data_IF_417340864084
#
_entry.id   IF_417340864084
#
_cell.length_a   1.000
_cell.length_b   1.000
_cell.length_c   1.000
_cell.angle_alpha   90.00
_cell.angle_beta   90.00
_cell.angle_gamma   90.00
#
_symmetry.space_group_name_H-M   'P 1'
#
loop_
_entity.id
_entity.type
_entity.pdbx_description
1 polymer ?
#
# COMPACT_ATOMS: atom_id res chain seq x y z
N UNK A 1 -23.39 2.65 -5.51
CA UNK A 1 -22.08 2.96 -6.05
C UNK A 1 -21.62 4.29 -5.86
N UNK A 2 -20.46 4.90 -5.41
CA UNK A 2 -19.92 6.12 -5.24
C UNK A 2 -20.27 6.85 -6.26
N UNK A 3 -20.27 7.88 -6.10
CA UNK A 3 -20.09 9.20 -7.32
C UNK A 3 -18.42 9.13 -7.44
N UNK A 4 -17.77 9.28 -8.93
CA UNK A 4 -16.02 8.94 -9.09
C UNK A 4 -15.64 9.86 -8.41
N UNK A 5 -15.80 10.76 -8.52
CA UNK A 5 -14.84 12.25 -7.25
C UNK A 5 -14.68 11.85 -6.34
N UNK A 6 -15.44 11.08 -5.41
CA UNK A 6 -16.22 10.33 -4.18
C UNK A 6 -15.05 9.25 -4.16
N UNK A 7 -14.89 8.31 -5.24
CA UNK A 7 -13.73 7.18 -4.97
C UNK A 7 -12.28 7.87 -5.67
N UNK A 8 -12.16 8.71 -6.17
CA UNK A 8 -11.01 9.71 -6.33
C UNK A 8 -10.23 10.14 -5.26
N UNK A 9 -11.14 10.87 -4.48
CA UNK A 9 -10.88 11.38 -3.47
C UNK A 9 -10.49 10.10 -2.34
N UNK A 10 -11.13 9.30 -2.09
CA UNK A 10 -10.59 7.94 -1.17
C UNK A 10 -9.63 6.98 -1.61
N UNK A 11 -9.52 7.22 -3.05
CA UNK A 11 -8.22 6.35 -3.18
C UNK A 11 -7.07 7.00 -2.71
N UNK A 12 -6.99 8.49 -2.91
CA UNK A 12 -5.90 9.65 -3.13
C UNK A 12 -5.28 9.62 -1.50
N UNK A 13 -6.68 9.58 -0.56
CA UNK A 13 -6.61 9.85 0.77
C UNK A 13 -5.57 8.09 1.32
N UNK A 14 -5.56 7.09 0.63
CA UNK A 14 -4.92 5.93 0.73
C UNK A 14 -3.71 5.70 0.38
N UNK A 15 -3.19 6.77 -0.64
CA UNK A 15 -2.15 6.79 -1.10
C UNK A 15 -2.08 6.18 -3.19
N UNK A 16 -2.92 6.24 -3.02
CA UNK A 16 -3.34 6.11 -4.41
C UNK A 16 -3.50 7.60 -5.54
N UNK A 17 -2.30 8.35 -6.15
CA UNK A 17 -2.49 9.80 -6.82
C UNK A 17 -3.39 9.03 -7.82
N UNK A 18 -4.56 8.73 -8.48
CA UNK A 18 -4.77 9.11 -9.85
C UNK A 18 -5.07 10.49 -10.30
N UNK A 19 -4.70 10.67 -11.55
CA UNK A 19 -4.98 12.34 -11.95
C UNK A 19 -6.46 12.19 -12.10
N UNK A 20 -6.89 13.47 -11.40
CA UNK A 20 -8.56 13.52 -10.98
C UNK A 20 -9.67 13.56 -12.59
N UNK A 21 -8.72 13.80 -13.39
CA UNK A 21 -9.10 13.78 -14.83
C UNK A 21 -9.37 12.14 -15.94
N UNK A 22 -8.78 11.60 -15.13
CA UNK A 22 -8.08 9.90 -15.53
C UNK A 22 -9.83 9.36 -16.28
N UNK A 23 -9.04 8.54 -17.15
CA UNK A 23 -9.88 8.10 -18.36
C UNK A 23 -10.67 6.66 -17.78
N UNK A 24 -10.22 6.22 -16.90
CA UNK A 24 -10.23 5.00 -15.99
C UNK A 24 -12.35 4.62 -15.91
N UNK A 25 -12.60 3.43 -16.39
CA UNK A 25 -14.14 3.22 -16.17
C UNK A 25 -14.25 3.10 -14.43
N UNK A 26 -15.48 3.80 -13.72
CA UNK A 26 -15.74 4.19 -12.78
C UNK A 26 -15.90 2.46 -12.23
N UNK A 27 -15.87 1.46 -12.93
CA UNK A 27 -15.85 -0.11 -12.19
C UNK A 27 -14.58 -0.49 -11.92
N UNK A 28 -13.29 0.01 -12.62
CA UNK A 28 -12.32 -0.43 -12.37
C UNK A 28 -11.66 0.52 -11.63
N UNK A 29 -12.09 2.05 -11.51
CA UNK A 29 -11.96 2.83 -10.07
C UNK A 29 -12.27 2.49 -8.29
N UNK A 30 -13.28 1.80 -9.01
CA UNK A 30 -14.19 0.78 -7.43
C UNK A 30 -13.17 -0.59 -7.57
N UNK A 31 -12.76 -1.18 -8.25
CA UNK A 31 -12.22 -2.34 -8.17
C UNK A 31 -11.18 -2.14 -7.42
N UNK A 32 -10.22 -0.87 -8.19
CA UNK A 32 -8.63 -0.51 -7.37
C UNK A 32 -9.00 -0.33 -6.11
N UNK A 33 -9.88 0.61 -5.40
CA UNK A 33 -10.63 0.58 -4.07
C UNK A 33 -10.24 -0.24 -3.71
N UNK A 34 -11.01 -1.09 -3.67
CA UNK A 34 -11.38 -2.51 -2.95
C UNK A 34 -9.89 -3.23 -2.99
N UNK A 35 -9.44 -3.39 -3.87
CA UNK A 35 -7.80 -3.90 -3.81
C UNK A 35 -7.23 -3.47 -2.84
N UNK A 36 -6.76 -1.92 -2.95
CA UNK A 36 -6.14 -0.67 -2.01
C UNK A 36 -6.42 -1.27 -0.56
N UNK A 37 -7.53 -1.39 -0.19
CA UNK A 37 -8.35 -2.07 1.12
C UNK A 37 -8.27 -2.91 1.27
N UNK A 38 -8.20 -3.93 0.72
CA UNK A 38 -7.43 -5.43 0.94
C UNK A 38 -5.78 -5.58 1.59
N UNK A 39 -5.05 -4.51 0.83
CA UNK A 39 -3.85 -4.45 0.72
C UNK A 39 -2.99 -3.82 1.92
N UNK A 40 -4.54 -2.96 2.74
CA UNK A 40 -3.95 -2.14 4.13
C UNK A 40 -4.18 -2.77 4.93
N UNK A 41 -5.01 -4.02 5.18
CA UNK A 41 -5.19 -4.95 6.17
C UNK A 41 -3.97 -5.97 5.61
N UNK A 42 -3.45 -6.08 5.03
CA UNK A 42 -2.31 -6.89 4.69
C UNK A 42 -2.68 -8.25 4.42
N UNK A 43 -3.85 -8.28 3.87
CA UNK A 43 -4.84 -9.83 3.92
C UNK A 43 -3.78 -11.05 3.35
N UNK A 44 -3.05 -10.93 2.43
CA UNK A 44 -2.50 -11.97 1.91
C UNK A 44 -1.25 -12.61 2.39
N UNK A 45 -0.60 -12.09 3.36
CA UNK A 45 -0.24 -12.43 4.29
C UNK A 45 -0.44 -12.75 5.66
N UNK A 46 -2.09 -12.61 6.15
CA UNK A 46 -2.26 -12.69 7.83
C UNK A 46 -3.42 -14.02 7.08
N UNK A 47 -4.29 -13.86 5.98
CA UNK A 47 -4.90 -14.73 5.05
C UNK A 47 -4.20 -15.41 4.23
N UNK A 48 -3.65 -16.00 4.06
CA UNK A 48 -3.19 -16.64 2.42
C UNK A 48 -4.09 -17.88 2.48
N UNK A 49 -4.64 -18.65 3.01
CA UNK A 49 -5.66 -19.42 2.86
C UNK A 49 -7.35 -18.84 3.27
N UNK A 50 -7.44 -18.79 2.05
CA UNK A 50 -9.24 -18.47 2.07
C UNK A 50 -10.25 -19.67 1.85
N UNK A 51 -11.17 -19.59 2.46
CA UNK A 51 -12.09 -18.95 3.69
C UNK A 51 -11.71 -19.19 4.71
N UNK A 52 -11.59 -18.10 5.51
CA UNK A 52 -11.15 -17.53 6.56
C UNK A 52 -12.40 -18.65 7.76
N UNK A 53 -11.39 -19.56 8.32
CA UNK A 53 -12.36 -20.31 9.71
C UNK A 53 -11.83 -20.12 10.88
N UNK A 54 -12.11 -19.06 12.06
CA UNK A 54 -11.70 -18.14 12.66
C UNK A 54 -11.49 -19.23 14.24
N UNK A 55 -11.99 -20.64 13.73
CA UNK A 55 -11.86 -21.40 15.31
C UNK A 55 -10.48 -22.21 14.70
N UNK A 56 -9.53 -21.95 13.58
CA UNK A 56 -8.32 -22.15 13.57
C UNK A 56 -7.44 -21.83 14.25
N UNK A 57 -7.51 -20.73 14.97
CA UNK A 57 -7.06 -19.61 15.39
C UNK A 57 -7.29 -19.43 16.86
N UNK A 58 -6.05 -19.31 17.67
CA UNK A 58 -6.36 -19.26 19.67
C UNK A 58 -7.07 -17.90 19.47
N UNK A 59 -7.79 -17.94 20.55
CA UNK A 59 -8.50 -16.76 21.45
C UNK A 59 -7.56 -15.88 21.94
N UNK A 60 -7.46 -14.57 21.42
CA UNK A 60 -7.04 -13.49 21.88
C UNK A 60 -6.71 -13.36 23.20
N UNK A 61 -5.23 -13.17 24.09
CA UNK A 61 -5.22 -13.62 25.91
C UNK A 61 -6.01 -12.08 26.43
N UNK A 62 -6.63 -12.87 27.37
CA UNK A 62 -7.16 -12.16 28.21
C UNK A 62 -6.28 -11.26 29.42
N UNK A 63 -5.12 -10.49 28.72
CA UNK A 63 -4.36 -9.55 29.49
C UNK A 63 -3.79 -8.51 28.73
N UNK A 64 -4.94 -7.07 29.27
CA UNK A 64 -4.43 -6.31 28.75
C UNK A 64 -3.17 -5.31 28.90
N UNK A 65 -1.93 -5.76 29.82
CA UNK A 65 -1.04 -5.10 29.90
C UNK A 65 0.00 -5.83 28.92
N UNK A 66 0.28 -6.46 28.69
CA UNK A 66 0.73 -7.34 27.48
C UNK A 66 0.24 -7.96 26.62
N UNK A 67 -1.30 -7.73 26.42
CA UNK A 67 -2.27 -8.13 25.02
C UNK A 67 -2.85 -7.51 24.96
N UNK A 68 -2.69 -6.55 24.52
CA UNK A 68 -3.94 -5.19 24.07
C UNK A 68 -4.20 -5.23 22.95
N UNK A 69 -5.64 -5.29 22.47
CA UNK A 69 -6.03 -4.71 20.96
C UNK A 69 -5.69 -4.04 20.42
N UNK A 70 -5.97 -2.83 21.31
CA UNK A 70 -5.26 -1.10 21.11
C UNK A 70 -4.41 -1.00 20.46
N UNK A 71 -3.16 -1.81 21.04
CA UNK A 71 -1.91 -1.37 21.04
C UNK A 71 -1.47 -2.31 19.91
N UNK A 72 -2.52 -3.26 18.98
CA UNK A 72 -2.02 -4.48 18.67
C UNK A 72 -2.66 -4.03 16.92
N UNK A 73 -3.63 -3.54 17.29
CA UNK A 73 -4.66 -2.63 16.13
C UNK A 73 -3.76 -1.39 15.17
N UNK A 74 -2.97 -0.49 15.70
CA UNK A 74 -2.20 0.02 15.24
C UNK A 74 -1.04 -0.60 14.13
N UNK A 75 -0.89 0.27 13.24
CA UNK A 75 -0.25 0.00 12.06
C UNK A 75 0.45 1.39 11.92
N UNK A 76 1.91 1.79 12.06
CA UNK A 76 2.54 2.79 10.84
C UNK A 76 3.46 2.39 10.39
N UNK A 77 4.06 3.13 8.97
CA UNK A 77 5.17 3.05 8.15
C UNK A 77 6.20 4.23 9.51
N UNK A 78 7.36 4.19 8.29
CA UNK A 78 8.33 5.09 8.76
C UNK A 78 7.93 6.20 8.35
N UNK A 79 7.46 6.56 7.53
CA UNK A 79 7.07 7.75 7.31
C UNK A 79 6.15 8.37 7.94
N UNK A 80 5.17 7.94 8.33
CA UNK A 80 4.47 8.43 9.51
C UNK A 80 5.08 8.06 11.01
N UNK A 81 6.30 7.63 11.58
CA UNK A 81 6.90 7.37 12.71
C UNK A 81 7.71 8.49 12.59
N UNK A 82 8.38 8.78 11.61
CA UNK A 82 9.13 10.35 11.68
C UNK A 82 8.23 11.49 11.85
N UNK A 83 6.68 11.55 11.23
CA UNK A 83 6.01 12.76 11.15
C UNK A 83 5.21 12.88 12.67
N UNK A 84 5.17 11.92 13.40
CA UNK A 84 4.87 11.70 14.94
C UNK A 84 6.31 12.28 15.99
N UNK A 85 7.53 11.95 15.58
CA UNK A 85 8.25 12.05 16.21
C UNK A 85 8.81 13.77 15.79
N UNK A 86 8.66 14.39 15.08
CA UNK A 86 8.39 15.48 14.32
C UNK A 86 7.01 16.32 15.36
N UNK A 87 6.82 16.04 15.28
CA UNK A 87 5.18 16.68 15.88
C UNK A 87 5.63 16.27 17.53
N UNK A 88 6.39 16.40 17.98
CA UNK A 88 7.06 16.04 19.18
C UNK A 88 6.15 15.47 20.17
N UNK A 89 5.09 14.49 19.71
CA UNK A 89 4.33 13.62 20.36
C UNK A 89 2.64 13.89 20.15
N UNK A 90 2.79 15.32 19.87
CA UNK A 90 1.20 15.80 19.85
C UNK A 90 0.27 15.21 18.77
N UNK A 91 0.31 14.01 18.75
CA UNK A 91 -0.21 13.18 18.23
C UNK A 91 -0.77 13.49 16.38
N UNK A 92 -0.90 12.49 15.76
CA UNK A 92 -1.08 12.28 14.20
C UNK A 92 -2.51 13.31 13.87
N UNK A 93 -3.30 13.86 14.71
CA UNK A 93 -4.79 13.86 15.03
C UNK A 93 -4.64 15.22 13.77
N UNK A 94 -3.35 16.05 13.58
CA UNK A 94 -3.82 17.51 13.04
C UNK A 94 -3.16 17.26 11.44
N UNK A 95 -1.94 16.05 11.26
CA UNK A 95 -1.37 16.05 10.43
C UNK A 95 -1.43 15.28 9.33
N UNK A 96 -2.93 14.45 9.33
CA UNK A 96 -3.74 13.94 8.34
C UNK A 96 -5.29 13.81 9.10
N UNK A 97 -5.53 14.56 8.56
CA UNK A 97 -7.83 15.17 8.61
C UNK A 97 -8.27 14.85 7.08
N UNK A 98 -7.77 13.19 7.19
CA UNK A 98 -8.41 12.59 6.12
C UNK A 98 -9.41 11.42 6.62
N UNK A 99 -10.08 10.58 5.14
CA UNK A 99 -11.05 9.59 5.82
C UNK A 99 -10.46 8.28 6.12
N UNK A 100 -9.52 7.96 5.50
CA UNK A 100 -8.24 6.63 5.86
C UNK A 100 -8.03 6.57 6.89
N UNK A 101 -7.58 8.24 7.65
CA UNK A 101 -7.15 8.21 9.20
C UNK A 101 -8.00 8.07 10.14
N UNK A 102 -9.23 8.57 9.28
CA UNK A 102 -10.44 8.51 10.29
C UNK A 102 -11.46 6.58 10.72
N UNK A 103 -11.22 6.32 9.48
CA UNK A 103 -11.29 4.81 9.74
C UNK A 103 -10.15 4.07 10.78
N UNK A 104 -8.49 4.49 10.58
CA UNK A 104 -8.05 4.21 11.20
C UNK A 104 -8.00 4.02 12.74
N UNK A 105 -8.62 5.69 13.03
CA UNK A 105 -9.05 6.05 14.50
C UNK A 105 -10.57 5.25 14.56
N UNK A 106 -11.03 4.84 13.92
CA UNK A 106 -12.63 3.88 14.34
C UNK A 106 -12.02 2.56 14.29
N UNK A 107 -11.11 2.04 13.91
CA UNK A 107 -10.41 0.91 14.61
C UNK A 107 -9.64 0.97 15.76
N UNK A 108 -8.67 1.68 16.30
CA UNK A 108 -7.84 2.32 17.34
C UNK A 108 -9.55 2.33 18.34
N UNK A 109 -10.51 3.03 18.34
CA UNK A 109 -11.58 3.29 19.09
C UNK A 109 -12.32 1.80 19.56
N UNK A 110 -12.16 0.82 18.04
CA UNK A 110 -13.21 -0.67 18.66
C UNK A 110 -12.12 -1.44 19.52
N UNK A 111 -10.22 -0.99 19.46
CA UNK A 111 -9.73 -1.69 19.95
C UNK A 111 -9.56 -1.07 21.57
N UNK A 112 -9.82 -0.31 22.00
CA UNK A 112 -10.37 0.46 22.83
C UNK A 112 -11.50 -0.41 23.69
N UNK A 113 -12.78 -0.52 23.08
CA UNK A 113 -13.62 -1.03 23.41
C UNK A 113 -13.60 -2.66 23.54
N UNK A 114 -12.83 -3.01 23.19
CA UNK A 114 -12.48 -4.23 23.43
C UNK A 114 -11.94 -4.66 24.32
N UNK A 115 -10.85 -3.86 24.62
CA UNK A 115 -9.98 -3.71 25.86
C UNK A 115 -10.94 -3.29 26.76
N UNK A 116 -11.70 -2.53 26.92
CA UNK A 116 -12.64 -1.92 28.12
C UNK A 116 -13.71 -2.67 28.24
N UNK A 117 -13.87 -4.05 27.19
CA UNK A 117 -15.35 -4.93 27.12
C UNK A 117 -16.56 -3.72 27.51
N UNK A 118 -16.51 -2.91 26.45
CA UNK A 118 -17.59 -1.50 26.41
C UNK A 118 -18.20 -2.14 24.72
N UNK A 119 -18.84 -3.02 25.13
CA UNK A 119 -19.28 -4.47 23.74
C UNK A 119 -20.81 -4.07 23.81
N UNK A 120 -21.59 -4.26 23.29
CA UNK A 120 -21.80 -3.75 21.72
C UNK A 120 -20.83 -2.44 21.28
N UNK A 121 -20.89 -1.67 20.15
CA UNK A 121 -20.64 -0.20 19.94
C UNK A 121 -22.20 0.14 18.65
N UNK A 122 -21.54 1.55 18.91
CA UNK A 122 -22.48 2.09 17.82
C UNK A 122 -21.76 2.97 17.19
N UNK A 123 -21.71 3.49 15.77
CA UNK A 123 -20.91 4.49 14.85
C UNK A 123 -22.42 5.31 14.45
N UNK A 124 -21.90 6.40 14.65
CA UNK A 124 -22.97 7.46 14.47
C UNK A 124 -22.04 8.56 13.77
N UNK A 125 -22.49 9.55 12.60
CA UNK A 125 -22.24 10.52 12.25
C UNK A 125 -22.67 12.16 13.30
N UNK A 126 -22.01 13.12 13.28
CA UNK A 126 -22.35 14.26 13.77
C UNK A 126 -23.68 14.72 13.85
N UNK A 127 -23.99 14.69 13.04
CA UNK A 127 -25.68 14.88 12.73
C UNK A 127 -26.58 13.91 13.31
N UNK A 128 -26.44 12.32 13.19
CA UNK A 128 -26.89 11.29 14.15
C UNK A 128 -27.74 11.03 12.59
N UNK A 129 -27.28 11.33 11.57
CA UNK A 129 -27.98 11.11 10.04
C UNK A 129 -28.12 9.23 9.52
N UNK A 130 -26.73 8.75 9.95
CA UNK A 130 -26.38 7.85 9.72
C UNK A 130 -26.00 6.90 10.81
N UNK A 131 -25.62 5.63 11.13
CA UNK A 131 -25.43 4.71 12.21
C UNK A 131 -25.06 2.72 11.97
N UNK A 132 -23.86 2.52 12.65
CA UNK A 132 -23.73 1.32 12.29
C UNK A 132 -23.81 0.64 13.48
N UNK A 133 -24.71 -0.38 13.75
CA UNK A 133 -24.47 -1.06 14.89
C UNK A 133 -23.51 -1.79 14.65
N UNK A 134 -22.72 -2.49 15.28
CA UNK A 134 -21.45 -3.44 15.98
C UNK A 134 -21.48 -4.09 17.05
N UNK A 135 -21.32 -5.50 16.87
CA UNK A 135 -21.29 -6.43 18.05
C UNK A 135 -20.09 -7.61 17.98
N UNK A 136 -18.76 -6.83 18.59
CA UNK A 136 -17.10 -8.19 18.28
C UNK A 136 -18.28 -9.44 19.37
N UNK A 137 -17.73 -10.45 18.61
CA UNK A 137 -18.01 -11.62 19.30
C UNK A 137 -17.08 -12.33 20.04
N UNK A 138 -15.97 -12.26 19.35
CA UNK A 138 -14.47 -12.71 19.80
C UNK A 138 -13.53 -12.05 18.88
N UNK A 139 -12.08 -12.11 19.97
CA UNK A 139 -11.21 -11.63 19.03
C UNK A 139 -9.99 -12.97 19.10
N UNK A 140 -9.24 -13.21 17.71
CA UNK A 140 -8.77 -14.64 17.22
C UNK A 140 -7.01 -13.70 17.68
N UNK A 141 -6.55 -14.85 17.85
CA UNK A 141 -4.99 -14.27 17.30
C UNK A 141 -4.05 -14.82 16.13
N UNK A 142 -4.18 -14.01 15.11
CA UNK A 142 -3.47 -14.62 13.90
C UNK A 142 -1.87 -14.68 14.63
N UNK A 143 -1.17 -13.46 14.86
CA UNK A 143 0.13 -13.91 15.84
C UNK A 143 0.04 -13.05 17.04
N UNK A 144 1.21 -13.03 18.04
CA UNK A 144 1.29 -11.83 19.12
C UNK A 144 0.72 -10.51 18.80
N UNK A 145 1.27 -9.75 17.52
CA UNK A 145 0.66 -8.45 17.21
C UNK A 145 -0.39 -8.40 15.83
N UNK A 146 -1.21 -9.55 15.97
CA UNK A 146 -2.30 -9.26 14.96
C UNK A 146 -3.45 -9.79 15.41
N UNK A 147 -4.36 -8.96 16.14
CA UNK A 147 -5.78 -9.31 16.23
C UNK A 147 -6.51 -9.51 14.80
N UNK A 148 -7.85 -10.88 15.09
CA UNK A 148 -8.71 -10.94 14.43
C UNK A 148 -10.12 -10.64 14.88
N UNK A 149 -10.49 -9.56 14.78
CA UNK A 149 -12.21 -9.23 15.84
C UNK A 149 -12.87 -9.59 14.57
N UNK A 150 -13.46 -10.92 15.14
CA UNK A 150 -14.63 -11.27 14.44
C UNK A 150 -15.85 -10.61 15.30
N UNK A 151 -16.63 -10.15 14.36
CA UNK A 151 -18.13 -9.29 14.61
C UNK A 151 -18.92 -9.61 13.79
N UNK A 152 -20.53 -8.84 14.18
CA UNK A 152 -21.66 -8.66 13.23
C UNK A 152 -21.88 -7.55 13.32
N UNK A 153 -22.28 -6.76 12.08
CA UNK A 153 -22.49 -5.38 11.92
C UNK A 153 -24.25 -5.35 11.29
N UNK A 154 -24.47 -4.35 11.45
CA UNK A 154 -25.90 -3.77 10.49
C UNK A 154 -25.80 -2.15 10.42
N UNK A 155 -25.48 -1.93 9.09
CA UNK A 155 -25.63 -0.71 8.70
C UNK A 155 -27.28 0.08 9.20
N UNK A 156 -27.59 0.79 9.91
CA UNK A 156 -29.28 1.31 9.88
C UNK A 156 -29.17 2.46 9.69
N UNK A 157 -29.98 2.87 8.49
CA UNK A 157 -30.67 4.53 8.36
C UNK A 157 -31.59 4.72 9.22
N UNK A 158 -31.06 6.14 9.94
CA UNK A 158 -31.85 6.77 10.98
C UNK A 158 -32.95 6.37 11.38
N UNK A 159 -32.83 5.55 12.91
CA UNK A 159 -34.14 5.25 13.92
C UNK A 159 -33.31 5.10 15.12
N UNK A 160 -33.79 5.59 16.16
CA UNK A 160 -33.87 5.10 17.73
C UNK A 160 -34.22 4.24 18.07
N UNK A 161 -35.14 3.59 17.34
CA UNK A 161 -35.80 2.35 18.31
C UNK A 161 -35.57 1.35 18.09
N UNK A 162 -34.76 0.88 16.59
CA UNK A 162 -34.52 -0.66 16.18
C UNK A 162 -33.30 -0.51 17.04
N UNK A 163 -31.96 0.37 17.53
CA UNK A 163 -31.21 0.45 18.38
C UNK A 163 -31.39 -0.36 19.85
N UNK A 164 -32.44 0.51 20.58
CA UNK A 164 -32.55 -0.21 21.83
C UNK A 164 -33.65 -1.65 21.80
N UNK A 165 -34.28 -1.92 21.02
CA UNK A 165 -34.60 -3.44 20.92
C UNK A 165 -33.57 -3.82 20.84
N UNK A 166 -32.55 -3.85 20.13
CA UNK A 166 -31.69 -4.44 19.70
C UNK A 166 -30.33 -4.78 21.15
N UNK A 167 -30.11 -3.58 21.89
CA UNK A 167 -29.40 -3.67 22.63
C UNK A 167 -29.97 -4.20 23.72
N UNK A 168 -31.40 -4.22 23.86
CA UNK A 168 -32.21 -4.93 25.34
C UNK A 168 -32.47 -6.35 24.89
N UNK A 169 -32.00 -6.56 24.35
CA UNK A 169 -32.30 -8.59 23.44
C UNK A 169 -31.08 -9.19 23.52
N UNK A 170 -29.92 -8.14 23.76
CA UNK A 170 -28.43 -9.02 23.49
C UNK A 170 -28.44 -8.65 25.29
N UNK A 171 -28.88 -8.34 26.35
CA UNK A 171 -29.37 -8.15 27.55
C UNK A 171 -28.51 -6.67 27.93
N UNK A 172 -28.07 -5.60 27.35
CA UNK A 172 -27.53 -4.30 27.34
C UNK A 172 -28.79 -2.95 27.74
N UNK A 173 -28.80 -3.24 29.68
CA UNK A 173 -30.08 -2.68 29.62
C UNK A 173 -29.20 -0.94 29.93
N UNK A 174 -29.86 -0.06 30.83
CA UNK A 174 -29.72 1.23 30.97
C UNK A 174 -28.62 1.68 31.57
N UNK A 175 -27.97 0.45 32.45
CA UNK A 175 -26.86 0.45 32.94
C UNK A 175 -25.28 -0.52 32.71
N UNK A 176 -25.61 -1.01 31.43
CA UNK A 176 -25.00 -1.51 31.01
C UNK A 176 -23.63 -0.64 30.15
N UNK A 177 -22.50 -0.40 30.10
CA UNK A 177 -21.45 0.47 29.29
C UNK A 177 -21.36 -0.47 27.62
N UNK A 178 -21.59 0.00 26.63
CA UNK A 178 -21.56 -0.20 25.02
C UNK A 178 -20.64 1.18 24.75
N UNK A 179 -20.06 0.77 23.75
CA UNK A 179 -19.70 2.29 23.18
C UNK A 179 -19.79 3.06 21.63
N UNK A 180 -19.69 3.90 21.84
CA UNK A 180 -20.10 4.73 20.73
C UNK A 180 -18.98 5.37 19.86
N UNK A 181 -19.41 5.61 18.70
CA UNK A 181 -17.67 6.05 18.19
C UNK A 181 -18.22 7.05 16.83
N UNK A 182 -17.90 8.28 17.05
CA UNK A 182 -18.44 9.37 16.13
C UNK A 182 -17.62 9.08 15.02
N UNK A 183 -18.14 8.82 13.92
CA UNK A 183 -17.64 9.03 12.44
C UNK A 183 -18.03 9.53 11.30
N UNK A 184 -17.54 10.26 10.22
CA UNK A 184 -17.75 11.00 9.32
C UNK A 184 -18.67 9.87 8.59
N UNK A 185 -18.92 10.42 7.75
CA UNK A 185 -20.15 9.33 6.53
C UNK A 185 -18.78 8.76 5.47
N UNK A 186 -17.83 9.73 5.43
CA UNK A 186 -17.36 8.61 4.38
C UNK A 186 -16.18 8.06 5.13
N UNK A 187 -15.81 7.86 6.76
CA UNK A 187 -15.26 6.76 7.34
C UNK A 187 -16.22 5.31 7.51
N UNK A 188 -17.16 6.05 8.02
CA UNK A 188 -18.57 4.86 7.75
C UNK A 188 -18.94 4.12 6.07
N UNK A 189 -18.60 4.59 5.22
CA UNK A 189 -18.40 4.12 4.04
C UNK A 189 -17.06 2.94 3.61
N UNK A 190 -15.80 3.66 4.48
CA UNK A 190 -14.67 2.76 4.07
C UNK A 190 -14.77 1.70 5.39
N UNK A 191 -15.69 1.71 5.94
CA UNK A 191 -15.32 1.20 7.32
C UNK A 191 -16.69 -0.34 6.89
N UNK A 192 -18.09 0.17 6.17
CA UNK A 192 -18.73 -0.94 5.83
C UNK A 192 -18.28 -1.70 4.52
N UNK A 193 -17.08 -0.81 3.66
CA UNK A 193 -16.89 -1.56 1.90
C UNK A 193 -15.83 -2.76 2.61
N UNK A 194 -14.67 -2.44 3.52
CA UNK A 194 -13.85 -2.91 4.50
C UNK A 194 -14.35 -4.08 5.09
N UNK A 195 -15.84 -4.35 5.84
CA UNK A 195 -16.50 -4.90 6.69
C UNK A 195 -17.26 -5.96 5.53
N UNK A 196 -18.01 -5.40 4.09
CA UNK A 196 -18.60 -6.20 3.12
C UNK A 196 -17.80 -7.30 2.63
N UNK A 197 -16.20 -6.26 2.10
CA UNK A 197 -15.29 -7.40 1.41
C UNK A 197 -14.98 -9.21 2.09
N UNK A 198 -14.56 -8.60 3.44
CA UNK A 198 -14.13 -9.27 4.96
C UNK A 198 -15.09 -10.52 5.34
N UNK A 199 -16.40 -9.93 4.85
CA UNK A 199 -18.21 -10.79 5.08
C UNK A 199 -18.04 -12.18 4.44
N UNK A 200 -17.52 -11.90 2.93
CA UNK A 200 -17.24 -12.61 1.71
C UNK A 200 -16.32 -13.76 1.52
N UNK A 201 -15.06 -13.65 3.01
CA UNK A 201 -14.13 -14.32 2.81
C UNK A 201 -14.17 -15.01 4.02
N UNK A 202 -15.05 -15.41 4.77
CA UNK A 202 -14.91 -15.99 5.93
C UNK A 202 -16.08 -17.47 5.45
N UNK A 203 -15.17 -18.18 6.42
CA UNK A 203 -15.54 -20.02 6.14
C UNK A 203 -17.49 -20.12 6.20
N UNK A 204 -18.08 -20.44 5.33
CA UNK A 204 -19.23 -21.10 5.50
C UNK A 204 -19.91 -21.91 6.54
N UNK A 205 -19.14 -22.89 6.92
CA UNK A 205 -19.31 -23.75 8.07
C UNK A 205 -19.36 -22.80 9.43
N UNK A 206 -18.67 -21.59 9.59
CA UNK A 206 -17.97 -20.80 10.63
C UNK A 206 -19.82 -20.16 11.14
N UNK A 207 -20.91 -20.58 11.74
CA UNK A 207 -21.96 -20.04 12.22
C UNK A 207 -21.92 -19.78 14.20
N UNK A 208 -21.74 -18.36 14.18
CA UNK A 208 -21.70 -18.13 16.05
C UNK A 208 -22.85 -17.61 15.95
N UNK A 209 -23.10 -17.49 17.74
CA UNK A 209 -24.04 -17.46 18.38
C UNK A 209 -24.74 -15.91 17.96
N UNK A 210 -26.26 -15.84 17.29
CA UNK A 210 -26.86 -14.81 17.10
C UNK A 210 -27.80 -14.61 17.96
N UNK A 211 -28.56 -13.14 18.54
CA UNK A 211 -29.91 -13.07 19.27
C UNK A 211 -31.16 -13.16 17.83
N UNK A 212 -32.32 -12.72 18.79
CA UNK A 212 -33.22 -13.21 17.36
C UNK A 212 -33.07 -11.91 17.02
N UNK A 213 -32.87 -10.65 17.44
CA UNK A 213 -32.85 -9.19 16.66
C UNK A 213 -31.65 -9.13 15.69
N UNK A 214 -31.13 -10.07 15.54
CA UNK A 214 -29.43 -9.81 14.77
C UNK A 214 -29.70 -11.01 13.47
N UNK A 215 -31.08 -11.31 12.84
CA UNK A 215 -31.43 -11.46 11.35
C UNK A 215 -30.65 -10.67 10.67
N UNK A 216 -30.82 -9.87 10.50
CA UNK A 216 -30.17 -8.88 9.66
C UNK A 216 -28.68 -8.19 10.09
N UNK A 217 -27.80 -8.63 10.76
CA UNK A 217 -26.58 -8.19 10.79
C UNK A 217 -25.66 -9.34 10.12
N UNK A 218 -24.76 -8.82 9.72
CA UNK A 218 -23.84 -9.39 8.56
C UNK A 218 -22.71 -9.88 9.42
N UNK A 219 -22.22 -11.12 9.36
CA UNK A 219 -21.10 -11.56 10.02
C UNK A 219 -19.55 -11.08 9.04
N UNK A 220 -18.60 -10.53 10.08
CA UNK A 220 -17.22 -10.30 9.14
C UNK A 220 -16.32 -10.65 10.15
N UNK A 221 -15.16 -10.29 9.61
CA UNK A 221 -13.83 -9.79 10.46
C UNK A 221 -13.25 -8.34 10.41
N UNK A 222 -12.79 -7.71 11.27
CA UNK A 222 -11.78 -6.76 10.89
C UNK A 222 -9.94 -7.27 10.97
N UNK A 223 -9.18 -7.06 10.48
CA UNK A 223 -8.10 -6.94 10.53
C UNK A 223 -7.27 -5.49 11.07
N UNK A 224 -5.97 -5.07 11.38
CA UNK A 224 -5.32 -4.11 11.36
C UNK A 224 -5.04 -3.27 10.21
N UNK A 225 -5.45 -2.18 9.92
CA UNK A 225 -5.61 -1.37 8.74
C UNK A 225 -4.10 -0.60 9.11
N UNK A 226 -3.21 -0.60 8.37
CA UNK A 226 -2.01 -0.02 7.95
C UNK A 226 -2.23 0.45 6.54
N UNK A 227 -0.98 1.34 6.58
CA UNK A 227 -0.51 2.48 4.97
C UNK A 227 -0.34 1.30 3.99
N UNK A 228 -0.37 1.81 2.72
CA UNK A 228 -0.06 0.69 1.71
C UNK A 228 1.51 0.51 1.74
N UNK A 229 1.65 -0.51 1.59
CA UNK A 229 3.26 -0.99 1.06
C UNK A 229 3.63 -0.33 -0.46
N UNK A 230 5.40 -0.23 -0.25
CA UNK A 230 5.86 0.01 -1.29
C UNK A 230 5.01 -0.40 -2.66
N UNK A 231 5.10 -1.77 -2.56
CA UNK A 231 4.73 -2.52 -3.78
C UNK A 231 3.28 -2.25 -4.35
N UNK A 232 2.44 -2.04 -3.31
CA UNK A 232 1.16 -1.61 -3.32
C UNK A 232 0.63 -0.40 -4.07
N UNK A 233 1.57 1.06 -3.13
CA UNK A 233 1.61 2.02 -4.06
C UNK A 233 1.98 2.43 -5.46
N UNK A 234 3.30 1.73 -5.81
CA UNK A 234 3.40 1.58 -7.22
C UNK A 234 2.93 0.33 -8.38
N UNK A 235 1.95 0.00 -7.71
CA UNK A 235 0.60 -0.79 -8.73
C UNK A 235 -0.61 -0.40 -8.81
N UNK A 236 -0.67 0.17 -7.51
CA UNK A 236 -2.27 1.23 -7.57
C UNK A 236 -1.68 2.14 -8.39
N UNK A 237 -0.92 3.32 -7.88
CA UNK A 237 -0.83 4.49 -9.15
C UNK A 237 -0.76 4.24 -10.39
N UNK A 238 0.36 3.28 -10.93
CA UNK A 238 0.11 2.94 -12.18
C UNK A 238 -0.54 2.37 -13.33
N UNK A 239 -1.24 2.59 -14.33
CA UNK A 239 -1.64 2.39 -15.14
C UNK A 239 -0.69 0.93 -16.29
N UNK A 240 -0.94 -0.48 -16.40
CA UNK A 240 -0.40 -1.04 -16.93
C UNK A 240 -0.89 -0.88 -18.63
N UNK A 241 -1.06 -0.15 -18.90
CA UNK A 241 -1.84 0.13 -20.34
C UNK A 241 -1.69 1.18 -20.84
N UNK A 242 -2.60 1.93 -21.42
CA UNK A 242 -2.55 3.10 -21.77
C UNK A 242 -2.61 4.32 -20.34
N UNK A 243 -1.62 5.04 -20.11
CA UNK A 243 -1.48 6.18 -19.29
C UNK A 243 -2.95 6.90 -18.97
N UNK A 244 -3.85 7.17 -19.80
CA UNK A 244 -4.98 7.40 -19.93
C UNK A 244 -6.48 7.02 -19.31
N UNK A 245 -6.66 5.88 -19.93
CA UNK A 245 -7.57 4.97 -19.84
C UNK A 245 -7.06 3.79 -18.92
N UNK A 246 -6.25 3.09 -19.15
CA UNK A 246 -5.66 1.70 -18.63
C UNK A 246 -5.96 0.95 -19.45
N UNK A 247 -6.56 0.57 -21.15
CA UNK A 247 -6.80 -0.04 -22.16
C UNK A 247 -5.34 -0.33 -22.87
N UNK A 248 -5.30 -2.01 -22.86
CA UNK A 248 -4.48 -1.75 -23.98
C UNK A 248 -3.52 -1.27 -24.88
N UNK A 249 -2.41 -0.97 -24.37
CA UNK A 249 -1.75 -0.03 -25.13
C UNK A 249 -1.04 -0.50 -26.46
N UNK A 250 -1.62 -0.38 -27.71
CA UNK A 250 -0.83 -1.02 -29.35
C UNK A 250 0.19 -0.37 -29.84
N UNK A 251 -0.30 1.38 -29.17
CA UNK A 251 0.35 2.09 -30.33
C UNK A 251 1.66 3.31 -29.38
N UNK A 252 3.22 3.30 -30.03
CA UNK A 252 3.85 3.89 -29.40
C UNK A 252 3.60 5.38 -29.76
N UNK A 253 3.91 6.51 -29.23
CA UNK A 253 4.29 7.83 -29.12
C UNK A 253 5.12 8.22 -30.61
N UNK A 254 4.70 8.38 -31.76
CA UNK A 254 5.66 8.68 -32.55
C UNK A 254 7.03 9.22 -32.78
N UNK A 255 7.05 10.66 -31.85
CA UNK A 255 7.67 11.76 -31.46
C UNK A 255 9.28 10.68 -30.60
N UNK A 256 8.74 10.48 -29.60
CA UNK A 256 9.40 9.86 -28.65
C UNK A 256 9.88 8.20 -28.33
N UNK A 257 8.65 7.63 -28.94
CA UNK A 257 8.90 6.18 -29.01
C UNK A 257 8.95 5.04 -27.71
N UNK A 258 8.71 6.31 -26.38
CA UNK A 258 8.69 6.05 -24.93
C UNK A 258 7.23 5.44 -24.75
N UNK A 259 6.33 6.49 -24.56
CA UNK A 259 5.18 6.26 -24.41
C UNK A 259 3.65 5.63 -24.80
N UNK A 260 3.36 4.60 -24.59
CA UNK A 260 2.51 3.64 -25.00
C UNK A 260 0.42 4.03 -24.92
N UNK A 261 -0.23 4.69 -25.93
CA UNK A 261 -1.25 4.85 -25.80
C UNK A 261 -2.40 3.47 -26.60
N UNK A 262 -3.36 3.64 -26.58
CA UNK A 262 -4.47 2.65 -27.06
C UNK A 262 -4.65 3.07 -28.40
N UNK A 263 -5.29 4.25 -27.87
CA UNK A 263 -5.24 5.45 -29.67
C UNK A 263 -5.02 6.91 -29.94
N UNK A 264 -5.18 7.27 -30.91
CA UNK A 264 -4.75 9.01 -31.02
C UNK A 264 -5.54 9.85 -30.14
N UNK A 265 -6.36 9.66 -29.46
CA UNK A 265 -7.71 10.35 -28.68
C UNK A 265 -7.12 10.00 -27.57
N UNK A 266 -6.60 9.16 -27.27
CA UNK A 266 -5.47 9.36 -25.36
C UNK A 266 -4.28 10.05 -25.48
N UNK A 267 -3.48 9.88 -26.56
CA UNK A 267 -2.18 10.10 -26.97
C UNK A 267 -2.63 11.55 -26.85
N UNK A 268 -3.81 12.51 -27.82
CA UNK A 268 -3.76 13.92 -27.64
C UNK A 268 -4.39 14.85 -26.19
N UNK A 269 -5.14 13.91 -25.24
CA UNK A 269 -5.81 14.10 -24.08
C UNK A 269 -4.53 14.27 -23.04
N UNK A 270 -3.25 13.11 -23.37
CA UNK A 270 -2.21 13.31 -22.45
C UNK A 270 -1.36 14.12 -22.85
N UNK A 271 -1.61 14.70 -24.18
CA UNK A 271 -0.13 15.92 -24.86
C UNK A 271 -0.04 16.81 -23.68
N UNK A 272 -0.96 17.74 -23.17
CA UNK A 272 -0.71 18.71 -21.96
C UNK A 272 0.32 18.28 -21.19
N UNK A 273 0.45 17.00 -20.80
CA UNK A 273 1.52 16.60 -19.42
C UNK A 273 2.88 15.54 -20.03
N UNK A 274 2.11 15.21 -21.45
CA UNK A 274 3.39 14.43 -22.04
C UNK A 274 4.64 15.17 -22.94
N UNK A 275 3.64 16.17 -23.85
CA UNK A 275 4.56 17.66 -24.86
C UNK A 275 6.38 17.72 -23.78
N UNK A 276 6.15 18.22 -22.55
CA UNK A 276 7.47 18.33 -22.15
C UNK A 276 8.80 17.14 -22.02
N UNK A 277 7.90 16.02 -21.80
CA UNK A 277 8.83 15.03 -21.46
C UNK A 277 9.20 13.94 -22.76
N UNK A 278 8.05 14.25 -23.97
CA UNK A 278 8.53 14.07 -25.11
C UNK A 278 9.55 14.60 -25.23
N UNK A 279 9.62 15.50 -25.56
CA UNK A 279 10.47 16.67 -26.36
C UNK A 279 12.08 16.10 -25.41
N UNK A 280 12.26 15.75 -23.90
CA UNK A 280 13.48 15.38 -23.35
C UNK A 280 13.79 14.45 -24.09
N UNK A 281 12.60 13.67 -24.29
CA UNK A 281 13.25 11.97 -24.33
C UNK A 281 13.27 11.85 -25.95
N UNK A 282 13.11 12.95 -27.04
CA UNK A 282 13.45 12.60 -28.34
C UNK A 282 14.85 12.79 -28.78
N UNK A 283 15.48 11.61 -29.35
CA UNK A 283 16.74 11.20 -29.55
C UNK A 283 17.62 10.57 -27.96
N UNK A 284 16.32 10.64 -27.20
CA UNK A 284 17.23 10.10 -25.82
C UNK A 284 18.20 8.90 -26.12
N UNK A 285 19.16 8.81 -25.39
CA UNK A 285 20.00 7.38 -25.54
C UNK A 285 19.32 6.21 -24.20
N UNK A 286 18.73 5.20 -24.48
CA UNK A 286 18.02 4.22 -23.82
C UNK A 286 19.01 3.01 -23.67
N UNK A 287 19.70 2.61 -22.98
CA UNK A 287 20.73 1.76 -22.57
C UNK A 287 19.91 0.33 -21.85
N UNK A 288 19.76 -0.55 -22.53
CA UNK A 288 19.21 -1.82 -21.87
C UNK A 288 20.56 -2.78 -20.97
N UNK A 289 20.02 -2.99 -19.83
CA UNK A 289 20.79 -3.81 -19.02
C UNK A 289 20.07 -4.82 -18.49
N UNK A 290 20.58 -5.69 -18.04
CA UNK A 290 20.21 -7.10 -17.35
C UNK A 290 21.13 -6.99 -15.62
N UNK A 291 19.74 -7.05 -15.24
CA UNK A 291 19.52 -7.31 -13.97
C UNK A 291 19.39 -8.94 -12.80
N UNK A 292 20.06 -8.52 -12.08
CA UNK A 292 19.77 -9.77 -11.10
C UNK A 292 19.11 -9.65 -9.86
N UNK A 293 18.51 -10.11 -8.75
CA UNK A 293 17.96 -9.86 -7.50
C UNK A 293 19.60 -9.35 -7.10
N UNK A 294 18.98 -8.21 -5.55
CA UNK A 294 19.79 -7.80 -5.18
C UNK A 294 20.36 -8.15 -3.90
N UNK A 295 21.57 -8.84 -3.58
CA UNK A 295 22.19 -9.23 -2.59
C UNK A 295 22.26 -8.48 -1.75
N UNK A 296 21.05 -8.75 -0.22
CA UNK A 296 21.09 -8.07 0.54
C UNK A 296 22.19 -7.60 1.65
N UNK A 297 23.43 -8.27 1.34
CA UNK A 297 24.64 -8.13 2.19
C UNK A 297 25.71 -7.18 1.83
N UNK A 298 25.06 -5.93 0.88
CA UNK A 298 25.90 -4.95 0.68
C UNK A 298 25.46 -3.47 0.21
N UNK A 299 25.23 -2.51 1.25
CA UNK A 299 25.11 -1.15 1.47
C UNK A 299 23.85 -1.32 2.18
N UNK A 300 24.28 -0.95 3.80
CA UNK A 300 23.57 -0.22 5.13
C UNK A 300 22.02 -0.90 4.96
N UNK A 301 21.29 -0.83 6.25
CA UNK A 301 19.78 -0.84 6.19
C UNK A 301 19.36 0.20 5.78
N UNK A 302 18.85 -0.44 4.46
CA UNK A 302 17.74 0.49 3.57
C UNK A 302 16.98 0.55 3.86
N UNK A 303 16.32 1.46 4.49
CA UNK A 303 14.53 1.57 5.30
C UNK A 303 13.92 2.13 3.75
N UNK A 304 13.03 1.37 3.36
CA UNK A 304 11.70 2.56 2.07
C UNK A 304 10.66 3.53 3.73
N UNK A 305 10.48 4.61 3.18
CA UNK A 305 9.87 5.13 3.97
C UNK A 305 8.25 4.19 4.30
N UNK A 306 7.98 3.76 3.33
CA UNK A 306 6.79 2.51 3.12
C UNK A 306 6.96 1.12 4.22
N UNK A 307 7.90 1.18 4.55
CA UNK A 307 8.50 0.14 5.61
C UNK A 307 7.45 0.05 6.80
N UNK A 308 6.67 -0.91 7.45
CA UNK A 308 5.84 -1.34 8.48
C UNK A 308 6.56 -1.53 9.88
N UNK A 309 6.52 -0.63 10.88
CA UNK A 309 7.43 -0.62 12.17
C UNK A 309 7.19 -1.51 13.21
N UNK A 310 5.64 -2.08 13.44
CA UNK A 310 4.74 -2.87 14.45
C UNK A 310 4.94 -4.47 13.77
N UNK A 311 5.82 -4.67 12.52
CA UNK A 311 6.06 -6.23 11.96
C UNK A 311 7.51 -5.92 12.23
N UNK A 312 7.92 -7.63 12.48
CA UNK A 312 9.14 -7.68 12.17
C UNK A 312 9.23 -7.89 10.57
N UNK A 313 9.89 -6.79 9.70
CA UNK A 313 10.02 -6.71 8.39
C UNK A 313 11.22 -6.84 8.80
N UNK A 314 11.83 -6.13 10.14
CA UNK A 314 13.31 -5.99 10.44
C UNK A 314 13.76 -7.98 10.37
N UNK A 315 12.66 -8.90 10.57
CA UNK A 315 13.00 -10.23 11.06
C UNK A 315 12.32 -11.16 10.11
N UNK A 316 12.06 -10.82 8.56
CA UNK A 316 12.10 -11.28 7.81
C UNK A 316 13.18 -12.32 7.83
N UNK A 317 13.33 -13.51 8.32
CA UNK A 317 14.24 -14.60 7.90
C UNK A 317 15.11 -14.29 6.48
N UNK A 318 15.74 -14.82 6.07
CA UNK A 318 16.01 -14.49 4.58
C UNK A 318 15.22 -15.34 3.69
N UNK A 319 14.95 -16.43 4.31
CA UNK A 319 13.86 -17.62 4.02
C UNK A 319 12.81 -16.94 3.06
N UNK A 320 12.24 -15.98 3.18
CA UNK A 320 11.08 -15.65 2.24
C UNK A 320 11.31 -14.88 0.90
N UNK A 321 13.01 -14.43 0.65
CA UNK A 321 13.51 -14.31 -0.51
C UNK A 321 14.11 -15.22 -1.20
N UNK A 322 14.59 -16.04 -0.63
CA UNK A 322 15.10 -17.63 -0.82
C UNK A 322 14.09 -18.09 -2.10
N UNK A 323 13.10 -18.12 -1.63
CA UNK A 323 12.21 -19.14 -2.75
C UNK A 323 11.65 -18.10 -3.90
N UNK A 324 11.70 -16.84 -3.99
CA UNK A 324 11.56 -15.85 -4.80
C UNK A 324 13.01 -16.13 -6.00
N UNK A 325 13.36 -17.37 -6.73
CA UNK A 325 14.22 -17.38 -7.68
C UNK A 325 13.71 -16.96 -9.25
N UNK A 326 12.55 -16.44 -8.99
CA UNK A 326 11.86 -15.53 -10.53
C UNK A 326 12.23 -14.08 -10.22
N UNK A 327 11.84 -13.16 -11.65
CA UNK A 327 12.20 -11.79 -11.87
C UNK A 327 10.88 -11.44 -10.59
N UNK A 328 11.74 -10.44 -10.41
CA UNK A 328 11.16 -9.67 -9.84
C UNK A 328 9.64 -9.04 -10.10
N UNK A 329 7.95 -8.53 -9.98
CA UNK A 329 7.23 -8.66 -10.17
C UNK A 329 7.95 -7.38 -11.28
N UNK A 330 6.54 -6.99 -12.50
CA UNK A 330 6.97 -5.40 -13.40
C UNK A 330 5.75 -4.86 -12.50
N UNK A 331 5.32 -4.09 -11.44
CA UNK A 331 4.69 -3.04 -10.71
C UNK A 331 4.21 -1.64 -12.07
N UNK A 332 5.29 -1.43 -12.72
CA UNK A 332 5.48 -0.45 -13.57
C UNK A 332 4.34 -0.90 -14.81
N UNK A 333 4.58 -1.59 -15.32
CA UNK A 333 3.88 -2.13 -16.78
C UNK A 333 5.02 -1.83 -17.26
N UNK A 334 4.57 -1.19 -18.99
CA UNK A 334 5.33 -0.59 -19.75
C UNK A 334 5.25 0.48 -19.59
N UNK A 335 4.71 1.45 -18.32
CA UNK A 335 5.30 2.94 -18.48
C UNK A 335 6.50 3.12 -18.17
N UNK A 336 7.02 4.36 -18.78
CA UNK A 336 8.28 4.94 -17.98
C UNK A 336 8.31 5.40 -16.43
N UNK A 337 9.16 5.33 -15.63
CA UNK A 337 9.12 5.45 -14.68
C UNK A 337 10.71 5.94 -14.20
N UNK A 338 10.94 6.84 -12.48
CA UNK A 338 11.90 6.66 -12.18
C UNK A 338 12.69 6.27 -11.38
N UNK A 339 14.16 5.73 -11.59
CA UNK A 339 14.99 4.96 -10.50
C UNK A 339 15.97 5.89 -10.09
N UNK A 340 16.23 5.20 -8.65
CA UNK A 340 17.51 6.13 -8.43
C UNK A 340 18.95 4.62 -8.76
N UNK A 341 20.01 5.15 -9.22
CA UNK A 341 21.05 4.12 -9.62
C UNK A 341 22.23 4.62 -8.68
N UNK A 342 22.93 4.25 -7.90
CA UNK A 342 23.83 3.93 -6.80
C UNK A 342 24.72 2.58 -7.04
N UNK A 343 26.35 3.55 -6.98
CA UNK A 343 27.65 2.18 -7.05
C UNK A 343 28.26 2.85 -5.99
N UNK A 344 29.25 1.90 -5.66
CA UNK A 344 29.91 2.13 -4.70
C UNK A 344 30.80 3.08 -4.26
N UNK A 345 31.00 3.62 -3.13
CA UNK A 345 32.40 4.61 -2.82
C UNK A 345 33.64 4.43 -3.61
N UNK A 346 33.89 2.97 -3.63
CA UNK A 346 35.28 2.88 -4.34
C UNK A 346 35.13 2.68 -5.96
N UNK A 347 33.93 2.90 -6.12
CA UNK A 347 33.52 2.81 -8.21
C UNK A 347 33.38 4.53 -8.50
N UNK A 348 33.16 5.46 -7.34
CA UNK A 348 33.10 6.66 -7.71
C UNK A 348 34.10 7.28 -8.02
N UNK A 349 35.38 6.84 -7.41
CA UNK A 349 36.55 7.49 -8.12
C UNK A 349 37.25 7.30 -9.50
N UNK A 350 37.16 8.24 -10.13
CA UNK A 350 37.32 8.01 -11.50
C UNK A 350 38.66 7.43 -12.50
N UNK A 351 38.88 7.09 -13.24
CA UNK A 351 39.98 5.96 -14.08
C UNK A 351 41.52 5.87 -13.51
N UNK A 352 42.07 6.98 -13.07
CA UNK A 352 43.06 7.15 -12.79
C UNK A 352 43.53 6.44 -11.29
N UNK A 353 42.34 6.04 -10.49
CA UNK A 353 42.99 4.99 -9.56
C UNK A 353 42.19 3.48 -9.63
N UNK A 354 41.58 2.91 -10.39
CA UNK A 354 40.78 2.20 -11.01
C UNK A 354 42.16 0.88 -11.07
N UNK A 355 43.08 1.51 -12.00
CA UNK A 355 44.22 0.74 -12.13
C UNK A 355 45.07 -0.02 -11.45
N UNK A 356 44.73 0.54 -9.98
CA UNK A 356 44.80 -0.02 -8.77
C UNK A 356 44.05 -0.91 -7.92
N UNK A 357 43.34 -1.33 -8.49
CA UNK A 357 42.24 -2.20 -8.23
C UNK A 357 42.44 -3.61 -8.52
N UNK A 358 43.10 -4.89 -8.28
CA UNK A 358 42.97 -6.00 -8.49
C UNK A 358 41.82 -6.41 -9.38
N UNK A 359 41.97 -7.11 -10.62
CA UNK A 359 41.02 -7.33 -11.51
C UNK A 359 40.09 -8.71 -10.44
N UNK A 360 38.99 -8.27 -10.20
CA UNK A 360 38.10 -8.63 -9.44
C UNK A 360 37.13 -7.74 -8.59
N UNK A 361 37.75 -6.77 -7.96
CA UNK A 361 37.18 -6.06 -6.45
C UNK A 361 36.38 -4.88 -7.24
N UNK A 362 35.72 -4.35 -7.55
CA UNK A 362 34.33 -3.14 -8.30
C UNK A 362 33.22 -3.61 -7.71
N UNK A 363 32.37 -2.99 -6.95
CA UNK A 363 30.80 -3.38 -6.33
C UNK A 363 29.86 -3.46 -7.75
N UNK A 364 28.67 -3.91 -7.47
CA UNK A 364 27.82 -4.22 -8.12
C UNK A 364 27.27 -2.55 -8.29
N UNK A 365 25.79 -2.00 -9.22
CA UNK A 365 25.37 -0.71 -9.29
C UNK A 365 24.30 -1.49 -8.67
N UNK A 366 23.57 -0.55 -8.12
CA UNK A 366 22.08 -0.71 -7.26
C UNK A 366 20.92 -0.07 -8.24
N UNK A 367 20.03 -0.53 -8.25
CA UNK A 367 19.04 0.28 -8.77
C UNK A 367 17.54 -0.26 -8.19
N UNK A 368 16.93 0.95 -7.91
CA UNK A 368 15.86 1.01 -7.25
C UNK A 368 14.74 2.47 -7.84
N UNK A 369 13.50 1.68 -7.37
CA UNK A 369 12.58 3.19 -7.60
C UNK A 369 12.11 3.29 -6.38
N UNK A 370 11.57 4.54 -6.72
CA UNK A 370 11.00 5.31 -5.46
C UNK A 370 10.28 4.59 -4.11
N UNK A 371 10.00 3.99 -4.62
CA UNK A 371 9.14 3.15 -3.77
C UNK A 371 9.74 1.78 -3.04
N UNK A 372 10.78 1.23 -3.51
CA UNK A 372 11.47 0.02 -3.72
C UNK A 372 10.58 -0.94 -4.10
N UNK A 373 9.84 -0.93 -5.22
CA UNK A 373 9.05 -2.14 -5.33
C UNK A 373 9.64 -3.13 -6.74
N UNK A 374 11.04 -1.91 -7.28
CA UNK A 374 11.98 -2.67 -7.79
C UNK A 374 13.18 -2.67 -7.18
N UNK A 375 13.93 -3.37 -6.62
CA UNK A 375 15.19 -3.25 -5.61
C UNK A 375 16.14 -4.53 -6.56
N UNK A 376 17.16 -3.85 -7.62
CA UNK A 376 17.87 -4.72 -8.21
C UNK A 376 18.97 -4.33 -8.46
N UNK A 377 20.32 -5.33 -8.38
CA UNK A 377 21.71 -4.93 -8.87
C UNK A 377 22.19 -5.13 -10.44
N UNK A 378 22.96 -4.80 -10.72
CA UNK A 378 23.45 -4.86 -12.31
C UNK A 378 24.97 -5.23 -11.75
N UNK A 379 25.39 -6.46 -12.02
CA UNK A 379 26.33 -7.21 -12.18
C UNK A 379 27.81 -6.66 -13.36
N UNK A 380 28.59 -6.72 -12.79
CA UNK A 380 29.76 -6.23 -13.47
C UNK A 380 30.10 -6.62 -14.59
N UNK A 381 29.60 -8.26 -14.92
CA UNK A 381 30.14 -9.66 -15.57
C UNK A 381 28.23 -9.03 -16.74
N UNK A 382 27.49 -8.66 -16.53
CA UNK A 382 26.14 -8.21 -17.80
C UNK A 382 26.69 -6.93 -18.47
N UNK A 383 25.71 -6.85 -19.68
CA UNK A 383 25.80 -6.03 -20.73
C UNK A 383 25.89 -4.75 -20.29
N UNK A 384 26.68 -3.78 -20.50
CA UNK A 384 26.55 -2.44 -20.47
C UNK A 384 26.67 -1.26 -18.86
N UNK A 385 26.77 -2.82 -18.15
CA UNK A 385 27.18 -2.13 -16.63
C UNK A 385 28.38 -0.80 -16.73
N UNK A 386 29.48 -0.76 -17.44
CA UNK A 386 30.25 0.59 -17.94
C UNK A 386 29.75 1.35 -18.42
N UNK A 387 28.83 1.13 -19.05
CA UNK A 387 27.93 2.79 -19.82
C UNK A 387 26.98 3.30 -18.67
N UNK A 388 26.32 2.67 -17.69
CA UNK A 388 25.71 3.10 -16.86
C UNK A 388 26.98 3.71 -15.97
N UNK A 389 27.89 2.72 -15.22
CA UNK A 389 28.78 3.27 -14.48
C UNK A 389 29.36 4.93 -15.09
N UNK A 390 29.69 4.32 -15.94
CA UNK A 390 30.68 6.03 -16.55
C UNK A 390 29.81 7.15 -16.76
N UNK A 391 28.44 6.99 -16.79
CA UNK A 391 27.65 8.35 -16.64
C UNK A 391 27.20 8.69 -15.16
N UNK A 392 27.03 8.03 -14.44
CA UNK A 392 27.03 8.34 -12.84
C UNK A 392 28.00 8.31 -12.96
N UNK A 393 29.47 8.29 -12.66
CA UNK A 393 30.93 9.11 -11.60
C UNK A 393 30.77 10.60 -12.83
N UNK A 394 30.07 10.26 -13.88
CA UNK A 394 30.46 11.67 -14.82
C UNK A 394 29.49 13.05 -14.24
N UNK A 395 27.89 12.21 -13.87
CA UNK A 395 27.26 13.21 -14.01
C UNK A 395 26.14 12.94 -12.72
N UNK A 396 26.05 12.23 -12.15
CA UNK A 396 25.94 12.05 -10.65
C UNK A 396 26.25 12.65 -9.40
N UNK A 397 25.52 12.56 -7.69
CA UNK A 397 25.98 13.37 -7.10
C UNK A 397 27.25 12.87 -6.28
N UNK A 398 28.19 13.67 -6.62
CA UNK A 398 29.56 13.46 -6.09
C UNK A 398 29.97 11.89 -7.08
N UNK A 399 29.42 11.56 -8.23
CA UNK A 399 29.99 10.34 -8.74
C UNK A 399 29.28 9.30 -8.24
N UNK A 400 28.04 8.82 -7.14
CA UNK A 400 27.45 7.87 -6.25
C UNK A 400 26.85 7.52 -6.81
N UNK A 401 25.80 8.93 -6.68
CA UNK A 401 24.39 8.34 -7.08
C UNK A 401 23.36 9.37 -8.18
N UNK A 402 22.29 8.90 -8.88
CA UNK A 402 21.40 9.73 -10.01
C UNK A 402 20.06 9.19 -10.28
N UNK A 403 19.60 10.34 -10.38
CA UNK A 403 18.31 9.88 -11.08
C UNK A 403 17.93 9.40 -12.25
N UNK A 404 17.54 8.44 -12.47
CA UNK A 404 17.06 8.10 -14.57
C UNK A 404 15.85 7.78 -15.04
N UNK A 405 15.06 8.06 -15.67
CA UNK A 405 14.32 7.51 -16.32
C UNK A 405 14.51 5.84 -16.81
N UNK A 406 13.78 5.03 -16.39
CA UNK A 406 13.70 3.84 -16.74
C UNK A 406 12.64 3.05 -17.61
N UNK A 407 12.57 2.24 -18.16
CA UNK A 407 11.50 1.21 -18.73
C UNK A 407 11.96 -0.14 -18.45
N UNK A 408 11.09 -1.28 -17.73
CA UNK A 408 10.94 -2.14 -17.95
C UNK A 408 10.74 -3.07 -19.24
N UNK A 409 11.72 -3.63 -19.89
CA UNK A 409 11.67 -4.19 -20.84
C UNK A 409 11.77 -5.44 -21.43
N UNK A 410 11.78 -6.48 -20.05
CA UNK A 410 11.30 -7.59 -19.71
C UNK A 410 11.54 -8.70 -18.43
N UNK A 411 11.39 -10.32 -17.90
CA UNK A 411 11.95 -10.35 -16.82
C UNK A 411 12.57 -10.26 -16.10
N UNK A 412 14.07 -9.85 -16.81
CA UNK A 412 15.38 -9.74 -16.12
C UNK A 412 16.32 -7.95 -16.63
N UNK A 413 15.06 -7.87 -17.69
CA UNK A 413 15.91 -6.21 -18.23
C UNK A 413 15.06 -5.09 -18.09
N UNK A 414 15.66 -4.04 -18.32
CA UNK A 414 14.94 -2.47 -18.12
C UNK A 414 16.05 -1.36 -19.00
N UNK A 415 15.53 -0.93 -19.37
CA UNK A 415 16.26 -0.22 -20.18
C UNK A 415 16.46 1.50 -19.94
N UNK A 416 17.86 2.12 -19.46
CA UNK A 416 17.69 3.04 -18.66
C UNK A 416 18.15 4.34 -19.37
N UNK A 417 17.50 5.24 -19.27
CA UNK A 417 17.72 6.56 -19.97
C UNK A 417 18.97 7.31 -19.41
N UNK A 418 19.82 7.60 -20.64
CA UNK A 418 21.57 7.82 -19.61
C UNK A 418 22.22 9.37 -20.26
N UNK A 419 20.63 10.11 -20.68
CA UNK A 419 21.23 11.56 -21.18
C UNK A 419 20.59 12.38 -21.14
N UNK A 420 19.19 12.08 -20.70
CA UNK A 420 17.86 12.85 -20.59
C UNK A 420 17.53 12.22 -19.19
N UNK A 421 17.94 13.31 -17.90
CA UNK A 421 17.50 13.36 -16.31
C UNK A 421 15.84 13.82 -16.08
N UNK A 422 15.54 13.06 -15.09
CA UNK A 422 14.37 13.44 -14.60
C UNK A 422 14.93 14.86 -13.81
N UNK A 423 13.96 16.12 -13.62
CA UNK A 423 14.10 17.31 -13.17
C UNK A 423 14.61 16.84 -11.22
N UNK A 424 15.06 17.34 -10.91
CA UNK A 424 15.41 17.06 -9.33
C UNK A 424 14.35 18.26 -8.77
N UNK A 425 13.53 17.51 -7.91
CA UNK A 425 12.32 18.63 -7.38
C UNK A 425 12.92 18.58 -5.39
#
# INVERSE_FOLDING_TARGET
MLPRQEILNLLSTIGVNLPRNTKLPDAELDARLSKALDSTQYLTRVLPDLPLDPTAYPSWPDDKFNHSVLKTIMRHNMREATLIIESHGKGIDKLYSNSFMGLRQCLKEIGTCCDARMLPMIFKDEAKSSSICMRPLEVRMFDANTPIVILLYNPALSGATVRFDWLESIGIDSTAMFGTITATLQEQELLLRLLEQNSKRLAQTYNPKRAATESGFTLSFLLPVGPLSATDVAVYNTNNGCPVCGDPANSKCSRCGVVRYCDAVCQKDDWKKHKPLCNSWQGATWQRVTFALAAQNMLGTDFSRYDILQHDVMQTPLDGLKDSQGPPENTHGAAPFIVKIQVSSSDAMGPARQEKQKQGEGADILIYDQTRSLNVTVLRELSNYRAVLHVVQKRGDRGLEMFCWAIRTGEWTIDICLDQFPKSK
#
